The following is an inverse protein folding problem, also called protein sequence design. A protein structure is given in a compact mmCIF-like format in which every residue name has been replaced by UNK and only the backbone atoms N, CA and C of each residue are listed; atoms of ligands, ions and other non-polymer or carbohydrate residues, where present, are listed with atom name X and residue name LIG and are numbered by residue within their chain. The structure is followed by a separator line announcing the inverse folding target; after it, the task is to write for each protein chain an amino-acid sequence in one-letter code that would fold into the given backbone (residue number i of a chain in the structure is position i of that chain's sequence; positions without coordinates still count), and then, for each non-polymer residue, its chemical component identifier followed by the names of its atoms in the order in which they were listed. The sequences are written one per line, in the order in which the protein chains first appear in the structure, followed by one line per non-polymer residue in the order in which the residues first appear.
data_IF_963444118502
#
_entry.id   IF_963444118502
#
_cell.length_a   1.000
_cell.length_b   1.000
_cell.length_c   1.000
_cell.angle_alpha   90.00
_cell.angle_beta   90.00
_cell.angle_gamma   90.00
#
_symmetry.space_group_name_H-M   'P 1'
#
loop_
_entity.id
_entity.type
_entity.pdbx_description
1 polymer ?
#
# COMPACT_ATOMS: atom_id res chain seq x y z
N UNK A 1 -3.90 -5.32 -32.67
CA UNK A 1 -3.18 -5.33 -31.18
C UNK A 1 -2.97 -4.03 -31.12
N UNK A 2 -2.36 -3.01 -32.15
CA UNK A 2 -2.20 -1.52 -32.03
C UNK A 2 -3.64 -0.73 -31.93
N UNK A 3 -4.32 -1.08 -32.76
CA UNK A 3 -5.28 -0.40 -33.28
C UNK A 3 -6.58 -0.62 -31.62
N UNK A 4 -6.60 -1.55 -31.28
CA UNK A 4 -7.79 -1.97 -30.18
C UNK A 4 -7.01 -1.54 -28.87
N UNK A 5 -5.87 -1.38 -28.57
CA UNK A 5 -5.48 -0.56 -27.22
C UNK A 5 -5.89 0.78 -27.82
N UNK A 6 -5.13 1.68 -28.51
CA UNK A 6 -5.82 2.57 -29.05
C UNK A 6 -6.94 3.53 -29.27
N UNK A 7 -8.35 2.99 -29.18
CA UNK A 7 -9.36 2.57 -28.62
C UNK A 7 -10.14 2.59 -27.85
N UNK A 8 -8.95 1.68 -26.78
CA UNK A 8 -9.45 1.11 -25.57
C UNK A 8 -9.16 2.79 -24.70
N UNK A 9 -7.82 3.00 -25.00
CA UNK A 9 -7.43 4.53 -24.69
C UNK A 9 -8.33 5.51 -24.59
N UNK A 10 -8.55 5.49 -26.15
CA UNK A 10 -9.49 6.97 -26.34
C UNK A 10 -11.18 6.76 -25.85
N UNK A 11 -11.49 5.68 -25.69
CA UNK A 11 -12.66 5.27 -24.85
C UNK A 11 -12.61 5.63 -23.40
N UNK A 12 -11.42 5.03 -22.81
CA UNK A 12 -11.44 5.60 -21.05
C UNK A 12 -11.28 6.99 -20.88
N UNK A 13 -10.43 7.46 -21.88
CA UNK A 13 -10.80 9.51 -22.21
C UNK A 13 -11.99 9.52 -21.91
N UNK A 14 -12.65 9.29 -23.34
CA UNK A 14 -13.70 9.96 -22.76
C UNK A 14 -14.91 9.66 -21.89
N UNK A 15 -14.52 8.55 -21.59
CA UNK A 15 -15.66 8.38 -20.01
C UNK A 15 -15.30 9.17 -19.06
N UNK A 16 -13.78 9.55 -18.75
CA UNK A 16 -13.03 10.41 -17.93
C UNK A 16 -13.41 11.52 -18.21
N UNK A 17 -13.53 12.57 -19.40
CA UNK A 17 -14.18 13.65 -19.65
C UNK A 17 -15.84 13.43 -19.38
N UNK A 18 -17.06 12.37 -19.39
CA UNK A 18 -17.89 12.37 -19.11
C UNK A 18 -18.39 12.38 -17.73
N UNK A 19 -17.40 11.68 -16.89
CA UNK A 19 -17.38 11.99 -15.29
C UNK A 19 -17.24 13.25 -14.87
N UNK A 20 -16.48 13.81 -15.34
CA UNK A 20 -15.84 15.15 -15.30
C UNK A 20 -16.88 16.26 -15.33
N UNK A 21 -17.29 15.97 -16.21
CA UNK A 21 -18.94 16.89 -16.29
C UNK A 21 -19.71 16.60 -15.55
N UNK A 22 -20.18 15.39 -14.86
CA UNK A 22 -21.41 14.52 -14.45
C UNK A 22 -21.01 15.28 -12.87
N UNK A 23 -19.66 15.50 -12.79
CA UNK A 23 -18.92 15.07 -10.94
C UNK A 23 -18.11 16.51 -10.54
N UNK A 24 -18.05 17.20 -12.03
CA UNK A 24 -17.12 18.56 -11.54
C UNK A 24 -15.41 18.61 -11.71
N UNK A 25 -15.34 17.24 -11.50
CA UNK A 25 -13.83 16.92 -10.94
C UNK A 25 -12.93 15.54 -12.21
N UNK A 26 -12.22 16.78 -12.54
CA UNK A 26 -11.62 16.34 -13.80
C UNK A 26 -10.24 15.78 -13.96
N UNK A 27 -10.35 14.22 -14.08
CA UNK A 27 -9.07 13.04 -14.15
C UNK A 27 -9.78 11.57 -13.19
N UNK A 28 -9.20 10.97 -13.77
CA UNK A 28 -9.40 9.42 -13.26
C UNK A 28 -9.54 9.47 -11.58
N UNK A 29 -10.23 9.13 -11.16
CA UNK A 29 -10.02 8.75 -9.78
C UNK A 29 -9.98 7.33 -9.05
N UNK A 30 -9.17 7.66 -8.43
CA UNK A 30 -8.26 6.26 -7.89
C UNK A 30 -9.32 5.17 -7.42
N UNK A 31 -9.71 3.79 -7.69
CA UNK A 31 -10.89 2.98 -7.54
C UNK A 31 -9.98 2.39 -6.18
N UNK A 32 -10.62 2.35 -5.29
CA UNK A 32 -9.76 1.80 -3.97
C UNK A 32 -11.20 0.57 -3.29
N UNK A 33 -10.54 -0.60 -3.73
CA UNK A 33 -11.42 -1.74 -3.14
C UNK A 33 -11.30 -2.11 -1.42
N UNK A 34 -12.44 -2.76 -1.01
CA UNK A 34 -13.03 -2.95 0.35
C UNK A 34 -13.42 -3.87 0.32
N UNK A 35 -13.06 -5.04 1.30
CA UNK A 35 -13.38 -6.63 1.27
C UNK A 35 -14.07 -6.35 2.74
N UNK A 36 -15.62 -6.87 2.79
CA UNK A 36 -16.43 -6.52 3.76
C UNK A 36 -16.38 -7.67 4.65
N UNK A 37 -15.72 -8.69 4.18
CA UNK A 37 -16.07 -10.37 4.94
C UNK A 37 -14.85 -10.41 5.92
N UNK A 38 -14.50 -11.44 6.64
CA UNK A 38 -12.90 -11.57 7.00
C UNK A 38 -12.53 -10.99 8.05
N UNK A 39 -13.39 -10.07 8.53
CA UNK A 39 -13.03 -9.36 9.51
C UNK A 39 -13.58 -9.62 11.46
N UNK A 40 -13.15 -8.89 11.87
CA UNK A 40 -14.17 -8.97 13.48
C UNK A 40 -14.94 -8.22 13.82
N UNK A 41 -15.39 -7.20 12.86
CA UNK A 41 -16.58 -6.16 12.15
C UNK A 41 -17.35 -7.00 11.01
N UNK A 42 -18.71 -6.82 11.78
CA UNK A 42 -19.92 -7.04 10.66
C UNK A 42 -19.85 -6.40 9.46
N UNK A 43 -20.60 -6.92 8.47
CA UNK A 43 -20.66 -6.02 6.74
C UNK A 43 -21.03 -4.51 7.48
N UNK A 44 -22.19 -4.52 8.43
CA UNK A 44 -22.63 -3.20 8.58
C UNK A 44 -21.83 -1.61 8.93
N UNK A 45 -20.79 -2.48 9.89
CA UNK A 45 -19.69 -1.52 9.94
C UNK A 45 -18.94 -1.19 9.09
N UNK A 46 -18.40 -1.59 8.34
CA UNK A 46 -17.46 -1.68 7.13
C UNK A 46 -17.93 -0.60 6.15
N UNK A 47 -19.42 -1.40 5.54
CA UNK A 47 -19.90 -0.14 4.85
C UNK A 47 -20.47 1.36 5.87
N UNK A 48 -20.75 1.10 7.12
CA UNK A 48 -20.62 2.75 7.23
C UNK A 48 -19.15 3.37 7.29
N UNK A 49 -18.31 3.09 7.52
CA UNK A 49 -16.71 3.30 7.61
C UNK A 49 -16.96 3.77 5.83
N UNK A 50 -17.55 2.87 5.08
CA UNK A 50 -16.89 3.19 3.32
C UNK A 50 -18.19 4.63 3.35
N UNK A 51 -19.13 4.59 3.75
CA UNK A 51 -20.09 5.83 3.78
C UNK A 51 -19.68 7.14 3.99
N UNK A 52 -18.76 7.09 5.61
CA UNK A 52 -17.75 8.06 6.30
C UNK A 52 -16.86 8.73 4.74
N UNK A 53 -16.25 7.49 4.87
CA UNK A 53 -15.00 7.82 3.93
C UNK A 53 -15.22 9.08 2.75
N UNK A 54 -16.30 7.76 1.87
CA UNK A 54 -16.86 8.57 0.66
C UNK A 54 -17.42 10.06 0.96
N UNK A 55 -17.86 10.30 2.40
CA UNK A 55 -18.73 11.94 2.55
C UNK A 55 -17.00 12.76 2.72
N UNK A 56 -16.59 12.03 3.38
CA UNK A 56 -15.24 13.00 3.65
C UNK A 56 -14.42 13.21 2.90
N UNK A 57 -13.87 12.61 1.97
CA UNK A 57 -12.64 12.37 0.83
C UNK A 57 -13.68 12.03 -0.20
N UNK A 58 -13.09 12.95 -1.66
CA UNK A 58 -13.46 13.10 -3.17
C UNK A 58 -12.38 12.76 -4.28
N UNK A 59 -11.32 12.45 -3.34
CA UNK A 59 -10.03 11.79 -4.42
C UNK A 59 -10.27 10.36 -4.61
N UNK A 60 -11.12 9.70 -4.23
CA UNK A 60 -11.13 8.10 -4.29
C UNK A 60 -12.66 8.07 -4.80
N UNK A 61 -12.83 6.54 -5.29
CA UNK A 61 -14.14 5.84 -4.98
C UNK A 61 -13.91 4.41 -4.59
N UNK A 62 -15.14 4.09 -3.65
CA UNK A 62 -14.76 2.78 -3.29
C UNK A 62 -16.08 1.95 -3.72
N UNK A 63 -15.00 0.76 -4.21
CA UNK A 63 -15.64 -0.61 -4.83
C UNK A 63 -15.73 -1.32 -3.60
N UNK A 64 -17.13 -2.04 -3.12
CA UNK A 64 -16.92 -3.52 -2.06
C UNK A 64 -16.75 -5.32 -2.95
N UNK A 65 -16.12 -5.46 -2.03
CA UNK A 65 -15.89 -6.90 -2.38
C UNK A 65 -16.62 -7.51 -1.35
N UNK A 66 -17.60 -8.68 -1.33
CA UNK A 66 -18.45 -9.55 -0.08
C UNK A 66 -20.01 -9.27 -0.63
N UNK A 67 -20.89 -9.56 0.15
CA UNK A 67 -22.16 -9.75 -0.14
C UNK A 67 -22.82 -8.52 -0.30
N UNK A 68 -23.97 -8.83 -1.42
CA UNK A 68 -24.74 -7.74 -1.28
C UNK A 68 -25.67 -6.52 -0.55
N UNK A 69 -25.16 -5.25 -0.89
CA UNK A 69 -25.73 -4.77 0.28
C UNK A 69 -26.55 -3.32 -0.55
N UNK A 70 -27.47 -2.57 0.64
CA UNK A 70 -28.15 -1.71 -0.13
C UNK A 70 -27.34 -0.37 0.77
N UNK A 71 -26.29 -0.18 -0.46
CA UNK A 71 -25.52 1.32 -0.43
C UNK A 71 -25.22 1.68 -1.97
N UNK A 72 -24.65 2.56 -1.63
CA UNK A 72 -24.65 3.30 -3.19
C UNK A 72 -22.91 3.54 -3.71
N UNK A 73 -22.59 1.73 -3.88
CA UNK A 73 -21.55 1.70 -4.02
C UNK A 73 -21.06 0.20 -4.84
N UNK A 74 -20.48 0.45 -5.64
CA UNK A 74 -20.34 -0.83 -6.92
C UNK A 74 -19.78 -1.83 -6.03
N UNK A 75 -20.62 -3.23 -6.45
CA UNK A 75 -20.54 -4.37 -4.88
C UNK A 75 -20.00 -5.21 -6.41
N UNK A 76 -18.79 -5.90 -5.82
CA UNK A 76 -18.27 -7.41 -6.55
C UNK A 76 -18.77 -8.29 -5.39
N UNK A 77 -19.96 -9.15 -5.83
CA UNK A 77 -20.62 -10.50 -5.04
C UNK A 77 -19.57 -11.40 -4.30
N UNK A 78 -19.64 -11.83 -3.46
CA UNK A 78 -18.70 -12.36 -2.57
C UNK A 78 -19.62 -13.61 -1.48
N UNK A 79 -19.01 -14.18 -1.24
CA UNK A 79 -20.06 -15.00 0.13
C UNK A 79 -18.96 -15.43 1.29
N UNK A 80 -17.68 -15.61 1.26
CA UNK A 80 -16.98 -15.74 2.14
C UNK A 80 -15.61 -14.94 1.88
N UNK A 81 -14.68 -15.14 3.30
CA UNK A 81 -13.45 -14.12 3.24
C UNK A 81 -12.44 -15.37 1.99
N UNK A 82 -12.21 -16.27 1.71
CA UNK A 82 -11.70 -16.90 0.41
C UNK A 82 -11.76 -16.27 -0.77
N UNK A 83 -13.31 -15.88 -1.28
CA UNK A 83 -13.75 -15.71 -2.09
C UNK A 83 -13.74 -14.26 -2.61
N UNK A 84 -14.04 -13.28 -1.37
CA UNK A 84 -13.55 -11.70 -1.11
C UNK A 84 -11.64 -11.64 -1.67
N UNK A 85 -11.23 -12.57 -1.19
CA UNK A 85 -9.55 -12.59 -1.52
C UNK A 85 -9.45 -12.69 -2.72
N UNK A 86 -10.07 -13.50 -3.53
CA UNK A 86 -9.91 -13.78 -4.88
C UNK A 86 -10.17 -12.73 -6.07
N UNK A 87 -11.68 -12.48 -5.18
CA UNK A 87 -11.97 -11.39 -6.36
C UNK A 87 -10.71 -10.34 -6.21
N UNK A 88 -10.80 -9.84 -5.02
CA UNK A 88 -9.71 -8.51 -4.74
C UNK A 88 -8.41 -8.41 -5.38
N UNK A 89 -7.56 -10.04 -5.70
CA UNK A 89 -6.50 -10.58 -6.74
C UNK A 89 -6.73 -10.28 -8.41
N UNK A 90 -8.16 -10.62 -8.32
CA UNK A 90 -8.61 -10.65 -10.08
C UNK A 90 -8.85 -8.84 -10.27
N UNK A 91 -9.65 -7.84 -9.49
CA UNK A 91 -9.64 -6.70 -10.00
C UNK A 91 -8.20 -5.74 -9.45
N UNK A 92 -7.45 -5.95 -8.80
CA UNK A 92 -5.66 -5.50 -9.00
C UNK A 92 -5.05 -5.78 -10.40
N UNK A 93 -5.59 -7.21 -10.30
CA UNK A 93 -4.54 -7.70 -11.60
C UNK A 93 -5.19 -7.22 -12.93
N UNK A 94 -6.53 -6.89 -13.25
CA UNK A 94 -7.36 -6.36 -13.76
C UNK A 94 -7.17 -4.39 -14.08
N UNK A 95 -6.35 -4.44 -12.85
CA UNK A 95 -6.68 -2.64 -13.01
C UNK A 95 -7.82 -2.35 -12.56
N UNK A 96 -9.00 -2.88 -12.52
CA UNK A 96 -10.22 -2.27 -11.97
C UNK A 96 -10.12 -2.15 -10.87
N UNK A 97 -9.30 -2.01 -9.68
CA UNK A 97 -8.98 -1.35 -8.72
C UNK A 97 -7.38 -1.03 -8.47
N UNK A 98 -7.69 0.40 -8.20
CA UNK A 98 -5.51 0.97 -7.92
C UNK A 98 -4.91 0.09 -6.43
N UNK A 99 -6.25 0.20 -5.44
CA UNK A 99 -5.95 -0.63 -4.22
C UNK A 99 -6.79 -1.38 -3.48
N UNK A 100 -6.53 -1.55 -2.04
CA UNK A 100 -7.60 -2.37 -1.71
C UNK A 100 -7.75 -2.10 0.10
N UNK A 101 -8.15 -2.30 0.45
CA UNK A 101 -8.36 -2.26 2.27
C UNK A 101 -9.01 -3.90 2.75
N UNK A 102 -8.38 -4.53 3.50
CA UNK A 102 -8.79 -6.06 3.55
C UNK A 102 -8.52 -6.42 4.88
N UNK A 103 -8.80 -7.65 5.00
CA UNK A 103 -8.72 -8.21 6.49
C UNK A 103 -7.97 -9.52 6.40
N UNK A 104 -7.38 -9.98 7.50
CA UNK A 104 -6.93 -11.70 7.78
C UNK A 104 -6.70 -11.91 6.37
N UNK A 105 -5.51 -11.20 5.50
CA UNK A 105 -5.25 -11.70 4.29
C UNK A 105 -3.73 -12.26 4.37
N UNK A 106 -3.66 -13.30 3.78
CA UNK A 106 -2.03 -14.22 4.14
C UNK A 106 -1.58 -13.55 2.90
N UNK A 107 -0.20 -13.23 3.33
CA UNK A 107 0.99 -12.80 2.68
C UNK A 107 1.44 -13.98 2.20
N UNK A 108 1.78 -14.11 0.40
CA UNK A 108 2.74 -15.04 0.33
C UNK A 108 4.13 -14.19 0.54
N UNK A 109 5.38 -15.07 0.60
CA UNK A 109 6.35 -14.84 -0.01
C UNK A 109 6.76 -13.85 -0.86
N UNK A 110 8.01 -13.02 -0.42
CA UNK A 110 8.19 -11.81 -1.11
C UNK A 110 7.47 -10.93 -0.75
N UNK A 111 6.24 -10.97 0.01
CA UNK A 111 4.98 -9.77 0.57
C UNK A 111 5.12 -9.43 1.49
N UNK A 112 5.77 -8.26 2.21
CA UNK A 112 5.75 -7.56 3.20
C UNK A 112 4.88 -6.47 3.77
N UNK A 113 4.61 -6.28 5.08
CA UNK A 113 3.63 -4.96 5.00
C UNK A 113 4.71 -3.65 5.77
N UNK A 114 4.44 -2.74 5.73
CA UNK A 114 5.13 -1.50 6.06
C UNK A 114 4.30 -0.74 7.19
N UNK A 115 5.01 -0.71 8.57
CA UNK A 115 4.14 0.04 9.71
C UNK A 115 4.13 1.39 9.59
N UNK A 116 2.67 2.49 9.53
CA UNK A 116 3.32 3.93 9.94
C UNK A 116 2.88 3.89 11.72
N UNK A 117 3.92 4.25 12.18
CA UNK A 117 3.60 4.42 14.21
C UNK A 117 3.77 6.38 14.64
N UNK A 118 3.33 5.83 15.80
CA UNK A 118 3.80 7.29 16.75
C UNK A 118 4.58 6.69 17.52
N UNK A 119 5.91 7.32 17.80
CA UNK A 119 6.47 6.65 18.67
C UNK A 119 6.15 7.03 20.03
N UNK A 120 5.91 6.35 20.75
CA UNK A 120 5.69 6.37 22.59
C UNK A 120 6.36 7.22 23.24
N UNK A 121 7.57 7.46 23.04
CA UNK A 121 8.75 8.30 24.00
C UNK A 121 8.58 9.84 23.28
N UNK A 122 8.30 10.14 21.99
CA UNK A 122 8.79 11.36 21.79
C UNK A 122 7.38 12.03 20.53
N UNK A 123 6.28 11.48 20.31
CA UNK A 123 5.13 11.18 19.91
C UNK A 123 5.63 11.29 18.31
N UNK A 124 6.28 11.10 18.19
CA UNK A 124 6.76 11.53 16.25
C UNK A 124 6.37 10.00 15.47
N UNK A 125 6.23 10.72 14.14
CA UNK A 125 6.04 9.50 13.32
C UNK A 125 7.42 8.82 13.11
N UNK A 126 6.91 7.33 12.89
CA UNK A 126 8.11 6.46 12.57
C UNK A 126 7.61 5.15 11.54
N UNK A 127 8.15 5.30 10.34
CA UNK A 127 8.15 4.17 9.29
C UNK A 127 8.67 3.07 9.92
N UNK A 128 7.99 1.67 10.08
CA UNK A 128 8.88 0.64 10.53
C UNK A 128 8.71 -0.46 8.88
N UNK A 129 9.88 -0.72 8.38
CA UNK A 129 10.03 -0.98 7.03
C UNK A 129 9.42 -2.29 6.85
N UNK A 130 9.30 -3.00 8.15
CA UNK A 130 8.38 -3.93 7.92
C UNK A 130 7.95 -4.60 9.34
N UNK A 131 6.29 -5.16 9.21
CA UNK A 131 5.87 -5.43 10.44
C UNK A 131 5.32 -7.20 10.42
N UNK A 132 4.90 -7.62 9.18
CA UNK A 132 3.99 -8.64 9.07
C UNK A 132 4.18 -9.35 7.73
N UNK A 133 4.58 -10.52 7.28
CA UNK A 133 5.05 -11.00 6.31
C UNK A 133 6.46 -11.41 6.02
N UNK A 134 6.89 -11.94 4.74
CA UNK A 134 8.46 -12.47 4.83
C UNK A 134 8.74 -11.84 3.61
N UNK A 135 9.47 -10.86 3.12
CA UNK A 135 10.10 -10.61 1.86
C UNK A 135 11.36 -11.55 1.39
N UNK A 136 11.52 -12.07 1.98
CA UNK A 136 12.70 -13.12 1.35
C UNK A 136 12.86 -14.13 3.00
N UNK A 137 13.21 -15.32 2.21
CA UNK A 137 13.70 -16.56 3.41
C UNK A 137 15.41 -16.19 3.67
N UNK A 138 15.53 -15.73 2.79
CA UNK A 138 17.17 -15.07 3.39
C UNK A 138 16.89 -13.68 4.47
N UNK A 139 17.81 -13.65 5.49
CA UNK A 139 17.52 -12.59 6.32
C UNK A 139 18.37 -11.07 5.90
N UNK A 140 19.31 -11.06 5.48
CA UNK A 140 20.30 -10.25 4.75
C UNK A 140 19.18 -9.22 3.44
N UNK A 141 19.22 -10.25 2.54
CA UNK A 141 18.50 -10.02 1.98
C UNK A 141 16.81 -9.36 2.31
N UNK A 142 16.32 -10.21 2.84
CA UNK A 142 14.97 -9.79 3.44
C UNK A 142 15.49 -8.03 4.03
N UNK A 143 16.45 -7.97 4.76
CA UNK A 143 16.16 -6.44 5.70
C UNK A 143 16.46 -5.75 4.34
N UNK A 144 17.22 -5.81 3.48
CA UNK A 144 18.01 -4.74 2.40
C UNK A 144 16.20 -4.48 1.50
N UNK A 145 15.63 -5.28 1.27
CA UNK A 145 14.35 -5.16 0.53
C UNK A 145 13.30 -4.36 1.53
N UNK A 146 13.25 -4.09 2.79
CA UNK A 146 12.31 -3.70 3.87
C UNK A 146 13.25 -2.65 3.87
N UNK A 147 14.37 -2.23 4.13
CA UNK A 147 14.72 -0.96 3.68
C UNK A 147 14.63 -0.18 2.49
N UNK A 148 13.84 -1.09 1.39
CA UNK A 148 13.49 -0.35 -0.04
C UNK A 148 12.12 0.29 0.10
N UNK A 149 11.68 -0.65 0.62
CA UNK A 149 9.90 -0.59 1.02
C UNK A 149 9.57 -0.08 1.94
N UNK A 150 10.17 0.37 2.91
CA UNK A 150 10.04 1.44 3.84
C UNK A 150 10.25 3.07 3.17
N UNK A 151 11.74 3.04 2.46
CA UNK A 151 11.56 4.36 1.56
C UNK A 151 10.75 4.24 0.50
N UNK A 152 10.32 3.93 -0.31
CA UNK A 152 9.01 3.90 -0.78
C UNK A 152 7.96 4.45 -0.55
N UNK A 153 7.47 3.50 0.70
CA UNK A 153 5.98 3.77 1.70
C UNK A 153 6.19 5.40 1.98
N UNK A 154 7.74 5.57 2.66
CA UNK A 154 7.66 6.99 3.05
C UNK A 154 7.75 7.59 2.33
N UNK A 155 8.28 8.11 0.87
CA UNK A 155 8.19 9.09 -0.29
C UNK A 155 6.75 8.82 -0.87
N UNK A 156 5.75 7.64 -0.86
CA UNK A 156 4.41 8.06 -1.44
C UNK A 156 3.22 8.83 -0.76
N UNK A 157 3.98 8.58 0.85
CA UNK A 157 3.16 9.62 1.88
C UNK A 157 3.49 10.69 1.99
N UNK A 158 4.97 11.14 1.31
CA UNK A 158 5.34 12.74 0.93
C UNK A 158 6.54 13.10 1.59
N UNK A 159 6.85 11.91 2.41
CA UNK A 159 8.23 12.26 2.88
C UNK A 159 9.61 12.47 1.90
N UNK A 160 9.53 13.63 1.10
CA UNK A 160 10.42 13.63 0.26
C UNK A 160 11.50 12.57 0.17
N UNK A 161 13.07 12.85 1.82
CA UNK A 161 14.06 12.56 1.76
C UNK A 161 14.01 11.75 3.29
N UNK A 162 13.42 10.70 2.84
CA UNK A 162 13.54 10.22 4.18
C UNK A 162 14.78 9.17 4.83
N UNK A 163 15.23 9.51 6.26
CA UNK A 163 16.54 8.27 6.65
C UNK A 163 16.26 7.19 7.54
N UNK A 164 17.04 6.48 6.90
CA UNK A 164 16.73 5.40 7.25
C UNK A 164 17.38 4.49 8.28
N UNK A 165 17.38 4.11 9.19
CA UNK A 165 17.61 3.61 10.24
C UNK A 165 17.76 2.06 10.48
N UNK A 166 18.81 1.12 10.46
CA UNK A 166 18.75 -0.54 10.96
C UNK A 166 19.20 -1.06 11.85
N UNK A 167 17.96 -1.62 12.35
CA UNK A 167 18.02 -2.13 13.59
C UNK A 167 18.70 -3.30 13.64
N UNK A 168 19.69 -3.11 14.68
CA UNK A 168 21.24 -4.15 15.50
C UNK A 168 20.63 -5.36 15.21
N UNK A 169 20.48 -6.47 14.51
CA UNK A 169 19.60 -7.47 14.48
C UNK A 169 21.12 -8.54 13.68
N UNK A 170 21.15 -9.65 13.83
CA UNK A 170 22.29 -10.87 12.90
C UNK A 170 22.29 -10.43 11.41
N UNK A 171 23.23 -10.15 10.57
CA UNK A 171 23.28 -9.17 9.35
C UNK A 171 23.20 -8.39 9.04
N UNK A 172 23.13 -7.28 10.43
CA UNK A 172 22.83 -5.40 9.82
C UNK A 172 23.94 -5.10 9.35
N UNK A 173 25.23 -5.31 9.63
CA UNK A 173 26.73 -5.02 9.05
C UNK A 173 26.49 -5.26 7.65
N UNK A 174 26.06 -6.40 7.41
CA UNK A 174 26.18 -6.88 5.92
C UNK A 174 24.90 -6.18 4.77
N UNK A 175 23.98 -5.76 5.54
CA UNK A 175 22.62 -4.88 5.26
C UNK A 175 23.59 -3.45 5.31
N UNK A 176 23.66 -2.82 5.76
CA UNK A 176 24.50 -1.69 6.05
C UNK A 176 25.79 -1.49 4.72
N UNK A 177 26.25 -2.39 4.52
CA UNK A 177 27.26 -2.21 3.62
C UNK A 177 26.32 -2.69 1.92
N UNK A 178 25.92 -3.50 1.85
CA UNK A 178 24.76 -3.74 0.53
C UNK A 178 24.19 -2.29 0.51
N UNK A 179 23.27 -1.60 1.50
CA UNK A 179 22.63 -0.71 1.12
C UNK A 179 23.51 0.48 0.86
N UNK A 180 24.85 0.93 1.15
CA UNK A 180 25.84 1.59 0.92
C UNK A 180 26.06 1.20 -0.47
N UNK A 181 26.49 0.37 -1.09
CA UNK A 181 26.80 0.03 -2.42
C UNK A 181 25.79 -0.10 -3.40
N UNK A 182 24.17 0.01 -2.85
CA UNK A 182 22.90 0.54 -3.75
C UNK A 182 23.43 1.73 -4.05
N UNK A 183 22.99 2.59 -2.85
CA UNK A 183 23.60 4.37 -2.58
C UNK A 183 24.20 5.05 -3.63
N UNK A 184 25.77 4.43 -3.77
CA UNK A 184 26.74 4.41 -4.54
C UNK A 184 26.64 3.97 -6.01
N UNK A 185 25.25 3.12 -6.25
CA UNK A 185 25.20 3.20 -7.89
C UNK A 185 24.13 4.08 -8.33
N UNK A 186 23.34 4.64 -7.49
CA UNK A 186 22.49 5.73 -8.21
C UNK A 186 21.29 5.85 -7.21
N UNK A 187 20.96 4.77 -6.52
CA UNK A 187 19.66 5.03 -5.97
C UNK A 187 19.44 5.61 -4.33
N UNK A 188 19.69 6.90 -4.62
CA UNK A 188 19.96 7.86 -2.98
C UNK A 188 19.10 7.27 -1.93
N UNK A 189 19.96 7.12 -0.69
CA UNK A 189 19.71 6.43 0.61
C UNK A 189 20.30 7.52 1.67
N UNK A 190 19.50 8.32 2.51
CA UNK A 190 19.62 9.09 3.53
C UNK A 190 19.43 8.44 4.53
N UNK A 191 20.79 8.15 5.52
CA UNK A 191 21.47 7.29 6.64
C UNK A 191 21.09 7.93 7.72
N UNK A 192 20.26 7.34 8.10
CA UNK A 192 19.82 8.05 9.91
C UNK A 192 21.13 7.53 10.14
N UNK A 193 21.54 8.29 11.68
CA UNK A 193 22.62 8.54 12.79
C UNK A 193 22.68 7.90 13.73
N UNK A 194 23.06 7.19 14.61
CA UNK A 194 22.88 6.79 16.08
C UNK A 194 23.63 7.42 17.09
N UNK A 195 22.81 7.78 18.25
CA UNK A 195 23.70 8.47 18.89
C UNK A 195 24.55 8.07 20.15
N UNK A 196 25.49 6.59 19.41
CA UNK A 196 25.80 6.16 20.07
C UNK A 196 27.84 6.53 19.52
N UNK A 197 28.45 6.34 20.52
CA UNK A 197 30.14 7.29 20.33
C UNK A 197 30.27 6.83 18.81
N UNK A 198 30.41 5.46 18.61
CA UNK A 198 30.86 5.21 17.21
C UNK A 198 29.60 5.34 16.32
N UNK A 199 28.74 6.25 16.51
CA UNK A 199 28.01 6.88 15.21
C UNK A 199 26.95 5.58 14.24
N UNK A 200 26.55 5.94 13.49
CA UNK A 200 26.21 5.53 12.15
C UNK A 200 24.80 4.66 11.58
N UNK A 201 24.77 4.27 11.30
CA UNK A 201 23.36 3.63 10.59
C UNK A 201 22.96 2.55 11.25
N UNK A 202 23.16 2.05 12.34
CA UNK A 202 23.32 0.60 12.64
C UNK A 202 22.61 0.77 14.29
N UNK A 203 21.58 0.72 14.76
CA UNK A 203 20.93 1.11 15.85
C UNK A 203 20.63 0.15 17.26
#
# INVERSE_FOLDING_TARGET
MEKESINKVIGEVFNEIGDGIKSGNFGRKIKIGLTTLGGEHGVDEIVKGAMLASRKYGDFEIVLIGPKVDAPFKVYEANDAEETHKIMEELLDSGEIDGCVTQHYNFPIGVSTVGRVITPGKGKEMILATTTGTSSVNRVEGMVKNAIYGIIAAKSIGIKNPTVGILNLDGARQVEKILKEISKKGYEINFADSLREDGGCVM
#
